data_IF_983326592400
#
_entry.id   IF_983326592400
#
_cell.length_a   1.000
_cell.length_b   1.000
_cell.length_c   1.000
_cell.angle_alpha   90.00
_cell.angle_beta   90.00
_cell.angle_gamma   90.00
#
_symmetry.space_group_name_H-M   'P 1'
#
loop_
_entity.id
_entity.type
_entity.pdbx_description
1 polymer ?
#
# COMPACT_ATOMS: atom_id res chain seq x y z
N UNK A 1 2.83 -31.25 -5.58
CA UNK A 1 2.29 -29.97 -5.02
C UNK A 1 1.31 -29.02 -5.95
N UNK A 2 0.30 -28.57 -5.68
CA UNK A 2 -0.59 -27.71 -5.94
C UNK A 2 -0.54 -26.32 -5.78
N UNK A 3 -0.02 -25.86 -6.53
CA UNK A 3 0.29 -24.36 -6.60
C UNK A 3 -1.11 -23.65 -6.77
N UNK A 4 -1.77 -22.27 -5.70
CA UNK A 4 -2.30 -21.47 -6.34
C UNK A 4 -2.19 -20.34 -6.89
N UNK A 5 -3.25 -19.83 -8.15
CA UNK A 5 -3.14 -18.37 -8.76
C UNK A 5 -2.38 -17.52 -7.89
N UNK A 6 -1.01 -16.97 -8.34
CA UNK A 6 -0.20 -15.85 -7.83
C UNK A 6 0.54 -16.21 -6.52
N UNK A 7 0.47 -17.56 -6.86
CA UNK A 7 1.76 -18.21 -5.43
C UNK A 7 3.19 -17.69 -6.23
N UNK A 8 4.14 -17.22 -5.43
CA UNK A 8 5.06 -16.93 -5.69
C UNK A 8 6.33 -17.80 -5.05
N UNK A 9 7.44 -18.16 -6.24
CA UNK A 9 8.32 -19.25 -5.74
C UNK A 9 9.73 -18.09 -6.16
N UNK A 10 10.41 -18.52 -4.71
CA UNK A 10 12.03 -17.76 -4.54
C UNK A 10 12.84 -19.11 -5.03
N UNK A 11 13.44 -18.88 -6.11
CA UNK A 11 15.05 -20.07 -6.37
C UNK A 11 15.47 -19.34 -5.81
N UNK A 12 16.79 -19.73 -5.04
CA UNK A 12 17.94 -19.34 -4.69
C UNK A 12 18.56 -19.43 -6.25
N UNK A 13 20.05 -18.51 -5.54
CA UNK A 13 21.40 -18.47 -6.23
C UNK A 13 21.95 -19.77 -7.01
N UNK A 14 22.18 -20.67 -7.86
CA UNK A 14 22.73 -21.44 -8.19
C UNK A 14 24.60 -21.01 -7.89
N UNK A 15 25.08 -21.95 -6.89
CA UNK A 15 26.27 -21.70 -6.56
C UNK A 15 27.86 -21.67 -8.16
N UNK A 16 26.92 -22.62 -9.18
CA UNK A 16 28.00 -22.62 -10.10
C UNK A 16 27.88 -21.99 -10.96
N UNK A 17 26.47 -20.92 -11.55
CA UNK A 17 26.28 -20.51 -12.83
C UNK A 17 25.95 -18.67 -12.66
N UNK A 18 27.15 -18.19 -12.96
CA UNK A 18 26.58 -16.61 -13.10
C UNK A 18 25.39 -15.93 -13.57
N UNK A 19 25.02 -16.76 -14.23
CA UNK A 19 23.59 -16.22 -15.37
C UNK A 19 22.86 -16.57 -13.97
N UNK A 20 22.57 -17.16 -12.92
CA UNK A 20 21.83 -17.19 -11.92
C UNK A 20 21.87 -16.79 -10.69
N UNK A 21 23.28 -16.08 -10.63
CA UNK A 21 23.91 -15.43 -9.39
C UNK A 21 23.38 -14.73 -8.69
N UNK A 22 21.71 -14.65 -8.68
CA UNK A 22 20.71 -13.66 -7.53
C UNK A 22 19.73 -14.49 -7.42
N UNK A 23 19.05 -14.71 -6.46
CA UNK A 23 17.72 -14.84 -6.06
C UNK A 23 16.77 -14.93 -7.53
N UNK A 24 16.07 -15.59 -7.71
CA UNK A 24 15.17 -15.63 -9.09
C UNK A 24 13.49 -15.67 -8.28
N UNK A 25 13.05 -14.36 -8.69
CA UNK A 25 11.49 -14.78 -8.59
C UNK A 25 10.42 -15.54 -9.17
N UNK A 26 9.23 -16.36 -9.06
CA UNK A 26 8.26 -16.67 -10.43
C UNK A 26 7.04 -16.68 -9.54
N UNK A 27 6.40 -16.10 -10.48
CA UNK A 27 4.58 -16.25 -10.20
C UNK A 27 3.66 -17.09 -11.11
N UNK A 28 2.86 -18.04 -10.46
CA UNK A 28 1.86 -19.05 -10.86
C UNK A 28 0.88 -18.52 -11.38
N UNK A 29 0.94 -18.42 -12.66
CA UNK A 29 0.03 -17.64 -13.38
C UNK A 29 -1.49 -18.43 -13.41
N UNK A 30 -1.51 -20.23 -13.00
CA UNK A 30 -2.88 -21.07 -12.93
C UNK A 30 -2.23 -22.14 -14.13
N UNK A 31 -1.45 -21.94 -14.84
CA UNK A 31 -1.16 -22.94 -16.15
C UNK A 31 0.53 -23.06 -15.66
N UNK A 32 1.52 -22.12 -15.39
CA UNK A 32 2.86 -22.34 -15.57
C UNK A 32 3.47 -20.80 -14.32
N UNK A 33 4.81 -21.28 -14.64
CA UNK A 33 5.39 -20.37 -13.72
C UNK A 33 6.15 -19.22 -14.46
N UNK A 34 5.42 -17.79 -14.37
CA UNK A 34 6.51 -17.16 -15.10
C UNK A 34 7.77 -15.95 -14.62
N UNK A 35 8.87 -15.41 -14.85
CA UNK A 35 9.51 -14.95 -13.89
C UNK A 35 9.07 -13.12 -13.55
N UNK A 36 8.99 -13.51 -12.80
CA UNK A 36 8.51 -11.84 -11.99
C UNK A 36 9.61 -10.62 -12.45
N UNK A 37 8.81 -9.72 -13.45
CA UNK A 37 9.73 -8.58 -13.35
C UNK A 37 10.02 -7.89 -12.56
N UNK A 38 11.11 -6.94 -12.36
CA UNK A 38 11.87 -5.81 -11.73
C UNK A 38 11.01 -4.86 -11.96
N UNK A 39 9.93 -4.56 -10.70
CA UNK A 39 9.30 -3.05 -11.03
C UNK A 39 9.64 -2.05 -10.13
N UNK A 40 9.33 -0.53 -10.49
CA UNK A 40 9.95 0.66 -9.34
C UNK A 40 8.66 1.30 -9.41
N UNK A 41 8.49 1.70 -8.09
CA UNK A 41 7.76 3.12 -7.66
C UNK A 41 8.55 4.39 -7.76
N UNK A 42 8.00 5.55 -8.62
CA UNK A 42 8.38 6.38 -8.57
C UNK A 42 7.13 7.32 -8.78
N UNK A 43 7.45 8.47 -7.72
CA UNK A 43 7.10 9.66 -7.30
C UNK A 43 7.39 10.99 -7.29
N UNK A 44 6.77 12.13 -7.40
CA UNK A 44 7.14 13.34 -7.27
C UNK A 44 7.63 13.46 -5.44
N UNK A 45 7.62 12.79 -4.47
CA UNK A 45 7.87 12.62 -3.45
C UNK A 45 9.01 11.97 -3.28
N UNK A 46 9.71 11.17 -4.33
CA UNK A 46 10.53 10.03 -4.20
C UNK A 46 12.07 10.81 -4.63
N UNK A 47 12.99 11.12 -4.37
CA UNK A 47 14.34 11.41 -4.63
C UNK A 47 15.25 10.48 -5.93
N UNK A 48 14.63 9.20 -5.24
CA UNK A 48 15.25 8.43 -6.36
C UNK A 48 13.91 6.99 -6.54
N UNK A 49 14.05 6.28 -7.98
CA UNK A 49 12.91 5.26 -7.82
C UNK A 49 13.28 4.22 -6.74
N UNK A 50 11.99 3.82 -6.37
CA UNK A 50 12.32 2.39 -4.99
C UNK A 50 12.15 1.43 -5.94
N UNK A 51 13.44 0.24 -5.81
CA UNK A 51 13.28 -0.59 -6.11
C UNK A 51 13.18 -1.88 -4.75
N UNK A 52 12.84 -2.99 -5.14
CA UNK A 52 13.01 -3.91 -4.48
C UNK A 52 13.90 -4.11 -3.70
N UNK A 53 14.70 -4.41 -2.67
CA UNK A 53 16.07 -4.71 -2.14
C UNK A 53 15.94 -6.43 -1.68
N UNK A 54 14.91 -7.13 -1.56
CA UNK A 54 14.33 -8.84 -1.35
C UNK A 54 13.45 -9.78 -2.03
N UNK A 55 13.74 -10.74 -2.21
CA UNK A 55 12.81 -11.59 -3.12
C UNK A 55 11.26 -10.93 -2.72
N UNK A 56 10.56 -11.25 -1.32
CA UNK A 56 9.43 -10.91 -0.71
C UNK A 56 9.25 -9.37 -0.99
N UNK A 57 10.13 -8.19 -1.42
CA UNK A 57 9.65 -6.97 -1.76
C UNK A 57 9.54 -7.09 -3.17
N UNK A 58 9.94 -8.13 -3.96
CA UNK A 58 9.75 -8.21 -5.47
C UNK A 58 8.23 -8.83 -5.43
N UNK A 59 8.38 -10.02 -4.36
CA UNK A 59 7.15 -10.44 -4.50
C UNK A 59 5.30 -9.62 -4.35
N UNK A 60 5.54 -8.06 -3.70
CA UNK A 60 4.68 -7.49 -3.01
C UNK A 60 4.22 -6.50 -3.96
N UNK A 61 5.79 -6.12 -4.55
CA UNK A 61 5.77 -5.52 -5.92
C UNK A 61 4.83 -5.68 -6.99
N UNK A 62 5.48 -7.06 -7.50
CA UNK A 62 4.51 -7.66 -8.45
C UNK A 62 3.36 -7.64 -8.21
N UNK A 63 2.53 -7.98 -6.92
CA UNK A 63 1.24 -8.11 -6.38
C UNK A 63 0.48 -6.42 -6.62
N UNK A 64 1.36 -5.60 -6.22
CA UNK A 64 0.67 -4.32 -5.82
C UNK A 64 0.70 -3.81 -8.05
N UNK A 65 1.40 -4.39 -8.66
CA UNK A 65 1.63 -3.88 -10.02
C UNK A 65 0.60 -4.17 -10.78
N UNK A 66 0.36 -5.49 -10.52
CA UNK A 66 -1.02 -6.43 -11.37
C UNK A 66 -2.28 -6.31 -11.29
N UNK A 67 -2.63 -5.23 -10.60
CA UNK A 67 -4.24 -5.05 -10.12
C UNK A 67 -4.47 -6.22 -9.55
N UNK A 68 -4.14 -6.87 -8.47
CA UNK A 68 -4.33 -7.76 -7.37
C UNK A 68 -5.60 -7.24 -6.47
N UNK A 69 -6.98 -7.05 -6.88
CA UNK A 69 -7.98 -6.16 -6.10
C UNK A 69 -7.41 -6.30 -4.63
N UNK A 70 -7.18 -7.25 -3.59
CA UNK A 70 -7.00 -7.35 -2.58
C UNK A 70 -5.32 -7.96 -2.44
N UNK A 71 -4.66 -7.18 -1.28
CA UNK A 71 -3.31 -7.40 -0.76
C UNK A 71 -3.16 -7.69 0.35
N UNK A 72 -3.15 -8.00 0.92
CA UNK A 72 -2.79 -8.69 2.58
C UNK A 72 -0.73 -9.09 2.73
N UNK A 73 -0.49 -7.64 3.53
CA UNK A 73 1.09 -7.79 3.40
C UNK A 73 1.45 -7.93 4.55
N UNK A 74 1.60 -9.00 4.89
CA UNK A 74 1.85 -9.79 6.38
C UNK A 74 3.72 -9.96 6.60
N UNK A 75 3.77 -9.81 8.05
CA UNK A 75 5.44 -10.05 8.26
C UNK A 75 5.96 -8.89 9.10
N UNK A 76 7.13 -9.38 9.68
CA UNK A 76 8.33 -8.54 10.66
C UNK A 76 8.24 -7.23 10.28
N UNK A 77 8.21 -6.76 11.65
CA UNK A 77 8.96 -5.09 11.59
C UNK A 77 9.74 -4.49 10.66
N UNK A 78 10.04 -3.78 10.40
CA UNK A 78 11.09 -2.75 9.32
C UNK A 78 11.16 -3.64 8.31
N UNK A 79 10.22 -4.54 7.26
CA UNK A 79 10.49 -5.21 6.16
C UNK A 79 10.06 -4.46 5.31
N UNK A 80 9.58 -3.01 5.00
CA UNK A 80 9.33 -2.30 3.74
C UNK A 80 7.55 -2.60 3.75
N UNK A 81 6.90 -3.56 4.27
CA UNK A 81 5.68 -3.20 3.75
C UNK A 81 4.86 -2.06 3.73
N UNK A 82 4.23 -1.17 4.24
CA UNK A 82 4.03 0.25 4.39
C UNK A 82 4.71 1.39 4.33
N UNK A 83 5.95 1.25 3.51
CA UNK A 83 6.64 2.27 2.88
C UNK A 83 6.64 2.00 1.30
N UNK A 84 6.99 0.61 0.91
CA UNK A 84 6.18 0.25 -0.46
C UNK A 84 4.75 0.54 -0.79
N UNK A 85 3.76 -0.06 0.17
CA UNK A 85 2.45 0.01 -0.18
C UNK A 85 1.98 1.78 -0.33
N UNK A 86 2.87 2.38 0.87
CA UNK A 86 1.84 3.72 0.88
C UNK A 86 2.59 4.73 -0.33
N UNK A 87 3.80 4.66 -0.86
CA UNK A 87 4.37 4.87 -1.62
C UNK A 87 3.91 4.36 -3.32
N UNK A 88 3.39 3.42 -3.53
CA UNK A 88 2.63 2.54 -4.58
C UNK A 88 1.22 3.55 -4.70
N UNK A 89 0.32 3.57 -3.48
CA UNK A 89 -0.76 4.19 -3.34
C UNK A 89 -0.42 5.69 -4.23
N UNK A 90 0.16 6.42 -3.51
CA UNK A 90 1.01 8.04 -3.95
C UNK A 90 1.33 7.61 -5.45
N UNK A 91 1.77 7.11 -6.09
CA UNK A 91 2.27 7.07 -7.49
C UNK A 91 0.87 6.69 -8.03
N UNK A 92 -0.16 6.12 -7.19
CA UNK A 92 -0.91 5.83 -8.68
C UNK A 92 -2.02 6.76 -8.27
N UNK A 93 -2.46 7.45 -6.92
CA UNK A 93 -2.97 8.97 -7.07
C UNK A 93 -2.18 10.08 -8.03
N UNK A 94 -1.05 10.36 -8.00
CA UNK A 94 -0.54 10.71 -9.28
C UNK A 94 -0.90 10.27 -10.72
N UNK A 95 -0.47 9.08 -10.87
CA UNK A 95 -0.95 9.23 -12.14
C UNK A 95 -2.27 8.83 -12.72
N UNK A 96 -3.11 9.04 -11.66
CA UNK A 96 -4.23 8.94 -12.11
C UNK A 96 -5.07 10.52 -11.86
N UNK A 97 -4.47 11.55 -11.41
CA UNK A 97 -4.56 12.97 -11.41
C UNK A 97 -3.81 13.57 -13.49
N UNK A 98 -3.52 12.50 -13.35
CA UNK A 98 -3.26 12.87 -15.29
C UNK A 98 -4.26 12.23 -16.22
N UNK A 99 -4.08 11.16 -15.51
CA UNK A 99 -5.51 10.02 -16.79
C UNK A 99 -6.98 10.87 -16.99
N UNK A 100 -6.51 10.37 -18.21
CA UNK A 100 -8.79 10.68 -18.46
C UNK A 100 -9.23 9.79 -18.61
N UNK A 101 -8.50 8.48 -18.42
CA UNK A 101 -9.80 7.19 -17.60
C UNK A 101 -10.28 7.20 -16.65
N UNK A 102 -11.68 7.12 -16.55
CA UNK A 102 -12.37 6.76 -15.66
C UNK A 102 -12.27 6.13 -14.27
N UNK A 103 -11.71 5.01 -14.78
CA UNK A 103 -11.41 4.11 -13.74
C UNK A 103 -10.12 3.94 -13.56
N UNK A 104 -9.17 5.39 -13.41
CA UNK A 104 -8.13 5.35 -12.67
C UNK A 104 -8.01 5.65 -11.45
N UNK A 105 -7.09 5.66 -10.51
CA UNK A 105 -7.43 6.11 -9.29
C UNK A 105 -7.13 7.43 -8.91
N UNK A 106 -8.35 8.16 -8.17
CA UNK A 106 -8.18 9.28 -8.16
C UNK A 106 -8.62 9.59 -6.22
N UNK A 107 -8.38 9.11 -5.48
CA UNK A 107 -8.36 8.96 -3.93
C UNK A 107 -7.44 7.91 -3.26
N UNK A 108 -6.87 8.47 -2.13
CA UNK A 108 -6.81 6.94 -1.24
C UNK A 108 -7.80 7.00 0.00
N UNK A 109 -8.16 6.13 0.17
CA UNK A 109 -9.05 5.99 1.42
C UNK A 109 -7.88 5.53 2.05
N UNK A 110 -7.64 5.75 3.62
CA UNK A 110 -6.48 5.61 4.49
C UNK A 110 -7.65 5.03 6.11
N UNK A 111 -7.42 3.95 6.50
CA UNK A 111 -7.83 3.24 7.41
C UNK A 111 -7.01 2.69 8.50
N UNK A 112 -7.05 3.56 9.45
CA UNK A 112 -5.87 3.72 10.47
C UNK A 112 -6.76 2.54 11.66
N UNK A 113 -6.24 1.50 12.39
CA UNK A 113 -6.66 0.66 12.97
C UNK A 113 -5.86 0.67 14.34
N UNK A 114 -5.47 1.80 14.89
CA UNK A 114 -5.09 1.64 15.73
C UNK A 114 -6.11 2.18 17.56
N UNK A 115 -5.90 1.81 18.26
CA UNK A 115 -6.49 1.72 19.84
C UNK A 115 -7.08 3.22 20.01
N UNK A 116 -5.81 3.83 19.42
CA UNK A 116 -6.56 5.83 20.16
C UNK A 116 -7.53 6.42 18.83
N UNK A 117 -7.72 5.65 18.02
CA UNK A 117 -8.59 6.20 17.19
C UNK A 117 -10.31 5.63 17.25
N UNK A 118 -10.06 4.97 17.86
CA UNK A 118 -11.35 4.34 18.52
C UNK A 118 -11.67 5.13 19.98
N UNK A 119 -11.47 5.47 20.43
CA UNK A 119 -11.24 5.91 21.87
C UNK A 119 -11.64 7.97 21.58
N UNK A 120 -10.95 8.07 20.72
CA UNK A 120 -11.31 9.75 19.80
C UNK A 120 -12.37 10.35 19.28
N UNK A 121 -13.21 9.40 18.54
CA UNK A 121 -14.16 9.97 17.84
C UNK A 121 -15.67 10.16 18.80
N UNK A 122 -15.73 9.33 20.03
CA UNK A 122 -16.90 9.08 20.89
C UNK A 122 -16.88 10.24 21.64
N UNK A 123 -15.90 11.70 21.61
CA UNK A 123 -15.39 12.68 22.11
C UNK A 123 -15.86 13.76 21.19
N UNK A 124 -17.20 14.18 20.94
CA UNK A 124 -17.21 15.22 19.87
C UNK A 124 -16.38 16.24 19.65
N UNK A 125 -15.19 16.37 19.07
CA UNK A 125 -13.96 16.98 18.98
C UNK A 125 -14.27 18.12 17.81
N UNK A 126 -13.55 19.14 18.56
CA UNK A 126 -13.69 20.60 17.03
C UNK A 126 -12.51 20.25 16.62
N UNK A 127 -12.70 21.06 14.93
CA UNK A 127 -12.16 20.64 13.34
C UNK A 127 -10.45 20.70 13.92
N UNK A 128 -9.74 21.61 14.94
CA UNK A 128 -8.66 21.15 14.91
C UNK A 128 -7.40 20.52 15.72
N UNK A 129 -8.89 19.83 16.95
CA UNK A 129 -7.85 18.98 17.74
C UNK A 129 -8.30 17.45 16.89
N UNK A 130 -9.35 17.20 15.90
CA UNK A 130 -9.19 16.20 15.13
C UNK A 130 -8.07 15.81 14.35
N UNK A 131 -7.74 16.87 13.76
CA UNK A 131 -5.70 16.52 12.89
C UNK A 131 -4.76 16.22 14.28
N UNK A 132 -5.22 16.85 14.92
CA UNK A 132 -3.94 16.57 16.14
C UNK A 132 -4.03 15.16 16.64
N UNK A 133 -5.33 14.66 16.34
CA UNK A 133 -5.47 12.96 17.25
C UNK A 133 -5.09 12.05 16.04
N UNK A 134 -5.24 12.62 14.78
CA UNK A 134 -5.20 11.24 13.69
C UNK A 134 -3.56 11.56 12.68
N UNK A 135 -3.02 12.49 13.82
CA UNK A 135 -1.50 12.89 12.79
C UNK A 135 -0.82 11.28 13.38
N UNK A 136 -0.67 10.96 14.25
CA UNK A 136 0.29 9.83 14.74
C UNK A 136 -0.40 8.93 13.60
N UNK A 137 -1.52 8.41 13.46
CA UNK A 137 -2.01 7.34 12.82
C UNK A 137 -1.66 7.44 11.22
N UNK A 138 -1.05 8.57 10.43
CA UNK A 138 -0.99 8.78 9.38
C UNK A 138 0.68 9.07 9.17
N UNK A 139 0.91 9.23 10.23
CA UNK A 139 2.67 8.91 10.22
C UNK A 139 3.51 8.58 9.27
N UNK A 140 3.33 7.50 8.71
CA UNK A 140 4.08 6.87 7.50
C UNK A 140 3.46 8.03 6.15
N UNK A 141 2.57 8.40 6.08
CA UNK A 141 2.39 9.02 4.26
C UNK A 141 2.85 10.57 4.69
N UNK A 142 2.71 10.85 6.24
CA UNK A 142 3.09 12.11 6.38
C UNK A 142 4.62 12.43 6.13
N UNK A 143 5.65 10.99 6.96
CA UNK A 143 6.95 11.19 6.45
C UNK A 143 7.01 11.05 4.92
N UNK A 144 6.50 10.60 3.91
CA UNK A 144 6.88 10.70 2.77
C UNK A 144 6.37 11.88 1.87
N UNK A 145 5.11 12.46 1.70
CA UNK A 145 4.59 13.33 1.34
C UNK A 145 4.65 15.14 2.19
N UNK A 146 4.81 15.00 3.18
CA UNK A 146 4.85 16.56 4.35
C UNK A 146 3.54 16.31 4.68
N UNK A 147 3.39 17.31 5.27
CA UNK A 147 2.20 17.38 6.25
C UNK A 147 1.67 18.42 5.67
N UNK A 148 2.16 19.37 4.73
CA UNK A 148 1.45 20.55 4.17
C UNK A 148 -0.01 20.15 2.39
N UNK A 149 1.11 18.45 2.43
CA UNK A 149 0.58 17.83 1.47
C UNK A 149 -0.51 17.03 1.51
N UNK A 150 -0.52 16.75 2.51
CA UNK A 150 -1.37 16.16 3.27
C UNK A 150 -2.87 16.52 3.84
N UNK A 151 -2.73 17.92 3.89
CA UNK A 151 -3.26 18.97 4.33
C UNK A 151 -4.31 19.10 2.68
N UNK A 152 -3.68 19.83 1.70
CA UNK A 152 -3.84 19.43 0.20
C UNK A 152 -4.93 18.53 -0.26
N UNK A 153 -4.40 16.95 -0.01
CA UNK A 153 -4.97 15.88 -0.58
C UNK A 153 -6.39 15.96 0.82
N UNK A 154 -6.38 16.06 1.45
CA UNK A 154 -7.98 15.81 2.28
C UNK A 154 -8.44 17.14 1.84
N UNK A 155 -8.18 18.34 1.93
CA UNK A 155 -9.01 19.64 1.18
C UNK A 155 -9.76 19.05 0.14
N UNK A 156 -8.67 19.04 -1.22
CA UNK A 156 -9.07 18.42 -2.08
C UNK A 156 -10.00 17.05 -2.53
N UNK A 157 -10.10 16.83 -1.42
CA UNK A 157 -10.41 15.09 -1.55
C UNK A 157 -9.97 13.83 -1.98
N UNK A 158 -8.61 14.05 -1.74
CA UNK A 158 -7.96 13.50 -2.60
C UNK A 158 -7.39 12.60 -1.46
N UNK A 159 -7.56 12.54 -0.34
CA UNK A 159 -6.98 11.71 0.50
C UNK A 159 -8.06 11.69 1.38
N UNK A 160 -8.90 10.34 1.96
CA UNK A 160 -9.68 10.57 2.84
C UNK A 160 -9.21 9.27 4.23
N UNK A 161 -9.33 9.94 5.41
CA UNK A 161 -8.97 9.06 6.90
C UNK A 161 -10.63 8.60 7.64
N UNK A 162 -10.60 7.51 7.31
CA UNK A 162 -11.64 6.89 7.81
C UNK A 162 -11.46 5.45 9.16
N UNK A 163 -11.78 5.96 10.02
CA UNK A 163 -12.09 4.70 11.01
C UNK A 163 -12.67 3.40 10.89
N UNK A 164 -12.18 2.23 10.93
CA UNK A 164 -12.62 1.02 10.82
C UNK A 164 -14.30 1.26 11.44
N UNK A 165 -14.77 1.99 12.48
CA UNK A 165 -16.31 1.79 12.44
C UNK A 165 -17.31 2.44 11.66
N UNK A 166 -16.64 3.31 10.39
CA UNK A 166 -17.37 4.21 9.96
C UNK A 166 -17.41 4.11 8.31
N UNK A 167 -16.52 2.44 8.28
CA UNK A 167 -16.43 1.80 7.29
C UNK A 167 -18.05 1.32 6.21
N UNK A 168 -18.67 0.95 7.58
CA UNK A 168 -20.15 0.10 6.87
C UNK A 168 -21.05 0.78 5.96
N UNK A 169 -21.62 0.79 5.09
CA UNK A 169 -22.14 1.21 4.29
C UNK A 169 -21.56 2.39 2.84
N UNK A 170 -20.14 2.54 3.01
CA UNK A 170 -19.31 3.53 2.44
C UNK A 170 -19.45 2.54 1.00
N UNK A 171 -19.40 3.08 -0.08
CA UNK A 171 -18.65 3.26 -1.12
C UNK A 171 -17.36 3.52 -1.56
N UNK A 172 -16.67 2.88 -2.15
CA UNK A 172 -15.37 3.34 -2.44
C UNK A 172 -14.13 3.54 -4.02
N UNK A 173 -15.28 4.67 -4.51
CA UNK A 173 -15.04 4.47 -6.01
C UNK A 173 -13.68 5.39 -6.81
N UNK A 174 -12.75 4.33 -7.55
CA UNK A 174 -11.64 4.95 -8.02
C UNK A 174 -10.25 5.48 -6.75
N UNK A 175 -10.73 4.18 -6.31
CA UNK A 175 -9.84 4.32 -5.20
C UNK A 175 -8.61 3.32 -4.74
N UNK A 176 -7.20 3.90 -3.70
CA UNK A 176 -7.27 2.70 -3.17
C UNK A 176 -7.34 2.44 -1.75
N UNK A 177 -7.48 1.54 -1.19
CA UNK A 177 -7.93 1.71 0.35
C UNK A 177 -6.40 0.67 0.65
N UNK A 178 -6.09 1.95 1.99
CA UNK A 178 -4.64 1.51 2.43
C UNK A 178 -5.56 1.34 3.77
N UNK A 179 -5.41 -0.10 4.45
CA UNK A 179 -5.37 -0.54 5.98
C UNK A 179 -4.33 -0.99 7.08
N UNK A 180 -3.84 0.00 7.54
CA UNK A 180 -3.04 -0.03 8.80
C UNK A 180 -3.36 -0.92 9.70
N UNK A 181 -2.25 -1.87 10.08
CA UNK A 181 -2.29 -2.91 11.26
C UNK A 181 -3.53 -3.55 11.35
N UNK A 182 -3.50 -4.00 9.79
CA UNK A 182 -5.16 -4.89 9.62
C UNK A 182 -4.76 -6.45 10.75
N UNK A 183 -4.11 -6.68 11.42
CA UNK A 183 -4.05 -7.73 12.24
C UNK A 183 -4.59 -7.50 13.88
N UNK A 184 -5.07 -5.97 13.62
CA UNK A 184 -5.71 -5.92 15.12
C UNK A 184 -7.12 -5.49 14.61
N UNK A 185 -7.61 -6.07 13.74
CA UNK A 185 -9.36 -6.45 13.61
C UNK A 185 -9.71 -7.67 14.13
N UNK A 186 -10.95 -7.15 14.56
CA UNK A 186 -11.23 -8.36 15.42
C UNK A 186 -12.82 -8.53 14.24
N UNK A 187 -12.59 -10.21 14.36
CA UNK A 187 -14.18 -10.46 13.57
C UNK A 187 -15.12 -10.35 14.60
N UNK A 188 -16.13 -9.23 14.64
CA UNK A 188 -17.53 -8.80 15.28
C UNK A 188 -18.18 -8.34 13.77
#
# INVERSE_FOLDING_TARGET
YDFSINEYLIVPPLENNPKYGKESVFVYTGKTFERVKEYTIKSEYTLEPIRPRNPEQVCLMDALMNDIPIIYAGGKYGTGKTFLTHNYAIMKLEQGAESADDDAVKKIIYIPNNSYTQNTMELGALPGDLMEKILPSIGPLVDIAGIDQINRWISNDKLEIVPVAYIRGRNFDNAIVLVSEAENLTEE
#
